data_IF_080504936772
#
_entry.id   IF_080504936772
#
_cell.length_a   1.000
_cell.length_b   1.000
_cell.length_c   1.000
_cell.angle_alpha   90.00
_cell.angle_beta   90.00
_cell.angle_gamma   90.00
#
_symmetry.space_group_name_H-M   'P 1'
#
loop_
_entity.id
_entity.type
_entity.pdbx_description
1 polymer ?
#
# COMPACT_ATOMS: atom_id res chain seq x y z
N UNK A 1 -1.35 10.99 -83.75
CA UNK A 1 -1.69 12.25 -83.81
C UNK A 1 -2.15 12.86 -82.33
N UNK A 2 -1.94 14.07 -81.98
CA UNK A 2 -1.76 14.50 -80.56
C UNK A 2 -3.41 15.29 -80.54
N UNK A 3 -4.36 15.01 -79.16
CA UNK A 3 -4.85 16.27 -78.90
C UNK A 3 -4.74 15.72 -77.41
N UNK A 4 -3.82 17.12 -76.63
CA UNK A 4 -3.53 17.91 -76.28
C UNK A 4 -4.91 19.48 -76.13
N UNK A 5 -5.08 19.63 -74.96
CA UNK A 5 -5.49 20.61 -74.77
C UNK A 5 -7.43 20.61 -74.21
N UNK A 6 -7.95 19.96 -73.45
CA UNK A 6 -8.60 20.75 -72.47
C UNK A 6 -8.51 20.62 -71.00
N UNK A 7 -7.38 21.57 -70.53
CA UNK A 7 -7.48 21.27 -68.66
C UNK A 7 -8.08 22.66 -68.40
N UNK A 8 -8.10 22.61 -67.12
CA UNK A 8 -8.90 23.36 -66.02
C UNK A 8 -10.35 23.05 -65.87
N UNK A 9 -10.27 22.78 -64.25
CA UNK A 9 -11.56 23.03 -63.52
C UNK A 9 -12.77 21.82 -63.96
N UNK A 10 -13.28 21.30 -62.64
CA UNK A 10 -13.49 21.00 -61.12
C UNK A 10 -12.95 20.32 -60.63
N UNK A 11 -12.29 20.03 -59.44
CA UNK A 11 -12.16 19.03 -58.57
C UNK A 11 -12.88 19.30 -57.53
N UNK A 12 -14.22 18.21 -57.34
CA UNK A 12 -14.55 18.13 -56.36
C UNK A 12 -14.34 17.39 -55.09
N UNK A 13 -13.79 18.45 -54.25
CA UNK A 13 -13.58 18.11 -53.21
C UNK A 13 -14.57 17.49 -52.19
N UNK A 14 -14.85 16.03 -52.59
CA UNK A 14 -15.58 15.12 -51.36
C UNK A 14 -15.09 15.88 -49.85
N UNK A 15 -15.88 16.46 -48.69
CA UNK A 15 -15.81 16.82 -47.50
C UNK A 15 -15.17 15.72 -47.11
N UNK A 16 -13.96 15.64 -46.52
CA UNK A 16 -13.15 14.51 -45.40
C UNK A 16 -14.19 14.26 -44.65
N UNK A 17 -15.22 13.33 -44.15
CA UNK A 17 -15.16 12.92 -42.94
C UNK A 17 -14.73 13.00 -41.77
N UNK A 18 -15.01 14.04 -40.98
CA UNK A 18 -14.19 14.20 -39.92
C UNK A 18 -13.87 12.91 -39.26
N UNK A 19 -12.62 12.72 -38.87
CA UNK A 19 -12.13 11.77 -38.31
C UNK A 19 -12.44 11.99 -36.97
N UNK A 20 -13.67 11.18 -36.61
CA UNK A 20 -13.70 10.82 -34.97
C UNK A 20 -12.64 10.91 -34.26
N UNK A 21 -12.31 11.63 -33.69
CA UNK A 21 -10.69 11.47 -33.38
C UNK A 21 -11.13 10.37 -32.14
N UNK A 22 -12.07 10.11 -31.60
CA UNK A 22 -13.16 9.51 -30.14
C UNK A 22 -12.79 7.76 -30.21
N UNK A 23 -12.82 7.49 -31.89
CA UNK A 23 -12.80 5.76 -32.28
C UNK A 23 -11.27 5.44 -32.38
N UNK A 24 -10.49 5.35 -31.21
CA UNK A 24 -9.22 4.62 -31.14
C UNK A 24 -9.51 3.04 -32.40
N UNK A 25 -8.59 3.24 -33.20
CA UNK A 25 -8.49 1.76 -34.48
C UNK A 25 -8.82 0.98 -33.58
N UNK A 26 -10.12 -0.23 -33.58
CA UNK A 26 -10.30 -1.04 -32.80
C UNK A 26 -9.64 -2.33 -33.79
N UNK A 27 -8.22 -2.82 -33.87
CA UNK A 27 -7.53 -4.03 -34.13
C UNK A 27 -8.36 -5.21 -33.85
N UNK A 28 -9.27 -5.96 -34.10
CA UNK A 28 -9.81 -7.20 -33.26
C UNK A 28 -8.74 -8.35 -33.28
N UNK A 29 -8.22 -8.37 -32.16
CA UNK A 29 -7.23 -9.76 -31.86
C UNK A 29 -5.82 -8.78 -31.97
N UNK A 30 -5.85 -8.04 -30.27
CA UNK A 30 -4.55 -7.91 -29.86
C UNK A 30 -4.78 -7.99 -28.41
N UNK A 31 -3.48 -8.11 -27.75
CA UNK A 31 -2.84 -8.66 -26.74
C UNK A 31 -2.68 -7.23 -26.37
N UNK A 32 -3.56 -5.94 -26.45
CA UNK A 32 -3.65 -4.97 -26.22
C UNK A 32 -3.64 -4.54 -25.09
N UNK A 33 -3.71 -5.43 -23.74
CA UNK A 33 -3.46 -5.05 -22.16
C UNK A 33 -1.91 -5.00 -21.86
N UNK A 34 -1.22 -5.10 -22.75
CA UNK A 34 0.67 -4.83 -22.67
C UNK A 34 0.99 -5.48 -21.54
N UNK A 35 0.17 -6.34 -20.72
CA UNK A 35 0.14 -7.38 -19.91
C UNK A 35 0.61 -6.47 -18.23
N UNK A 36 -0.72 -5.39 -18.11
CA UNK A 36 -1.04 -4.76 -17.43
C UNK A 36 -2.07 -5.29 -15.97
N UNK A 37 -3.29 -5.85 -16.40
CA UNK A 37 -4.24 -6.45 -16.00
C UNK A 37 -3.04 -7.53 -14.91
N UNK A 38 -2.48 -8.65 -15.33
CA UNK A 38 -1.69 -9.31 -14.71
C UNK A 38 -0.71 -8.54 -13.77
N UNK A 39 0.10 -6.95 -13.89
CA UNK A 39 0.78 -6.35 -13.06
C UNK A 39 0.14 -5.52 -12.14
N UNK A 40 -1.17 -5.15 -12.36
CA UNK A 40 -2.45 -4.64 -11.30
C UNK A 40 -2.44 -5.49 -10.29
N UNK A 41 -2.87 -7.11 -10.64
CA UNK A 41 -2.88 -7.94 -9.61
C UNK A 41 -1.76 -8.20 -8.63
N UNK A 42 -0.82 -8.12 -9.21
CA UNK A 42 0.55 -8.56 -8.42
C UNK A 42 0.82 -6.99 -7.73
N UNK A 43 0.37 -6.00 -7.97
CA UNK A 43 0.38 -4.56 -7.07
C UNK A 43 -0.25 -4.68 -6.15
N UNK A 44 -1.63 -5.12 -6.26
CA UNK A 44 -2.51 -5.34 -5.18
C UNK A 44 -2.49 -6.17 -4.27
N UNK A 45 -1.93 -7.58 -4.82
CA UNK A 45 -1.53 -8.68 -3.93
C UNK A 45 -0.17 -8.23 -3.17
N UNK A 46 0.95 -7.34 -3.30
CA UNK A 46 2.01 -7.00 -2.68
C UNK A 46 0.93 -5.63 -1.71
N UNK A 47 0.17 -5.41 -2.33
CA UNK A 47 0.31 -3.92 -1.36
C UNK A 47 -1.22 -4.40 -0.10
N UNK A 48 -1.76 -5.74 -0.55
CA UNK A 48 -2.71 -6.40 0.67
C UNK A 48 -1.29 -6.63 1.72
N UNK A 49 -0.27 -7.48 1.01
CA UNK A 49 0.83 -7.78 1.96
C UNK A 49 1.48 -6.75 3.31
N UNK A 50 1.58 -5.85 2.49
CA UNK A 50 1.87 -4.58 3.28
C UNK A 50 1.07 -4.03 4.11
N UNK A 51 -0.03 -4.25 3.78
CA UNK A 51 -1.00 -3.63 5.12
C UNK A 51 -1.14 -4.85 6.12
N UNK A 52 -1.71 -6.45 5.58
CA UNK A 52 -1.16 -6.90 6.80
C UNK A 52 0.16 -7.30 7.52
N UNK A 53 0.78 -6.90 7.03
CA UNK A 53 2.61 -6.52 7.72
C UNK A 53 2.14 -5.31 8.90
N UNK A 54 1.59 -3.79 8.29
CA UNK A 54 1.64 -2.95 9.46
C UNK A 54 0.41 -3.20 10.01
N UNK A 55 -0.84 -3.99 10.40
CA UNK A 55 -1.52 -4.69 11.10
C UNK A 55 -0.76 -5.62 12.19
N UNK A 56 -0.14 -6.15 11.50
CA UNK A 56 0.85 -7.33 12.58
C UNK A 56 1.93 -6.29 13.66
N UNK A 57 2.20 -5.92 13.45
CA UNK A 57 3.52 -4.59 13.99
C UNK A 57 2.96 -4.05 14.81
N UNK A 58 0.91 -3.44 14.26
CA UNK A 58 0.45 -2.95 15.43
C UNK A 58 -0.42 -3.87 16.53
N UNK A 59 -0.57 -5.21 16.94
CA UNK A 59 -0.58 -5.77 17.65
C UNK A 59 0.63 -6.43 18.16
N UNK A 60 1.68 -6.43 18.07
CA UNK A 60 3.04 -6.68 18.17
C UNK A 60 3.29 -5.84 19.55
N UNK A 61 2.82 -4.71 18.98
CA UNK A 61 3.11 -2.86 19.93
C UNK A 61 1.57 -3.08 20.83
N UNK A 62 0.84 -3.56 20.76
CA UNK A 62 -0.46 -3.52 21.74
C UNK A 62 0.78 -4.49 22.67
N UNK A 63 0.52 -5.68 21.97
CA UNK A 63 1.60 -6.95 22.87
C UNK A 63 2.51 -7.00 24.01
N UNK A 64 3.58 -5.70 23.13
CA UNK A 64 4.60 -4.99 24.09
C UNK A 64 3.82 -4.10 25.28
N UNK A 65 2.96 -3.45 25.17
CA UNK A 65 2.54 -2.00 25.88
C UNK A 65 1.27 -2.74 27.05
N UNK A 66 0.77 -4.27 26.69
CA UNK A 66 0.70 -4.95 27.55
C UNK A 66 1.32 -6.17 28.43
N UNK A 67 2.68 -6.16 27.94
CA UNK A 67 4.00 -6.78 28.83
C UNK A 67 4.24 -6.29 29.82
N UNK A 68 3.95 -4.46 29.46
CA UNK A 68 4.47 -4.07 30.76
C UNK A 68 3.77 -3.66 31.86
N UNK A 69 2.56 -3.87 32.06
CA UNK A 69 1.71 -4.01 32.98
C UNK A 69 1.64 -5.33 33.92
N UNK A 70 1.92 -6.46 33.09
CA UNK A 70 1.83 -7.71 34.01
C UNK A 70 2.75 -8.12 34.71
N UNK A 71 2.35 -8.43 35.73
CA UNK A 71 3.28 -9.13 37.18
C UNK A 71 3.46 -10.94 37.69
N UNK A 72 2.63 -11.45 36.30
CA UNK A 72 2.67 -12.75 36.37
C UNK A 72 3.64 -13.61 35.30
N UNK A 73 4.43 -14.44 35.74
CA UNK A 73 5.24 -14.97 35.20
C UNK A 73 4.56 -15.86 34.05
N UNK A 74 3.64 -16.69 34.17
CA UNK A 74 2.23 -17.32 33.36
C UNK A 74 1.80 -16.43 31.94
N UNK A 75 1.55 -14.97 32.51
CA UNK A 75 1.30 -14.04 31.59
C UNK A 75 2.06 -13.12 30.32
N UNK A 76 3.23 -13.39 31.03
CA UNK A 76 4.28 -13.38 30.29
C UNK A 76 4.87 -14.20 29.48
N UNK A 77 4.78 -15.04 30.05
CA UNK A 77 5.07 -16.45 29.06
C UNK A 77 3.80 -16.48 27.39
N UNK A 78 2.62 -16.11 28.39
CA UNK A 78 1.86 -16.21 27.04
C UNK A 78 2.12 -15.09 25.81
N UNK A 79 1.96 -13.24 26.47
CA UNK A 79 2.79 -12.63 25.75
C UNK A 79 3.59 -12.64 24.75
N UNK A 80 4.86 -13.20 25.30
CA UNK A 80 6.04 -13.53 24.56
C UNK A 80 5.78 -14.49 23.13
N UNK A 81 4.90 -15.70 23.88
CA UNK A 81 4.92 -16.40 22.17
C UNK A 81 3.78 -15.57 21.61
N UNK A 82 2.81 -15.01 21.61
CA UNK A 82 1.83 -13.64 20.87
C UNK A 82 3.28 -12.98 19.82
N UNK A 83 3.83 -12.32 21.09
CA UNK A 83 5.18 -11.75 20.31
C UNK A 83 5.72 -12.08 19.24
N UNK A 84 6.20 -13.64 19.21
CA UNK A 84 7.56 -14.24 18.61
C UNK A 84 6.51 -14.70 17.43
N UNK A 85 5.23 -15.01 17.32
CA UNK A 85 4.50 -15.27 16.25
C UNK A 85 4.28 -14.37 15.67
N UNK A 86 3.79 -13.17 15.82
CA UNK A 86 3.82 -11.68 15.07
C UNK A 86 4.93 -11.68 14.70
N UNK A 87 6.42 -11.50 15.03
CA UNK A 87 7.44 -11.33 14.71
C UNK A 87 7.77 -12.52 13.34
N UNK A 88 7.23 -13.90 13.79
CA UNK A 88 7.42 -14.63 12.47
C UNK A 88 6.74 -14.42 11.57
N UNK A 89 5.04 -13.64 11.56
CA UNK A 89 4.63 -13.94 10.56
C UNK A 89 4.90 -12.59 9.59
N UNK A 90 5.00 -11.28 10.30
CA UNK A 90 6.40 -9.98 9.69
C UNK A 90 6.95 -10.66 8.92
N UNK A 91 8.43 -11.28 9.08
CA UNK A 91 9.01 -11.95 8.51
C UNK A 91 8.84 -12.90 7.46
N UNK A 92 8.12 -13.78 7.15
CA UNK A 92 7.90 -14.48 5.98
C UNK A 92 7.00 -13.24 5.10
N UNK A 93 6.08 -11.99 5.62
CA UNK A 93 5.64 -11.25 5.40
C UNK A 93 6.69 -10.78 3.89
N UNK A 94 7.32 -9.82 4.96
CA UNK A 94 8.54 -9.43 4.45
C UNK A 94 9.42 -10.14 3.33
N UNK A 95 9.22 -11.52 3.38
CA UNK A 95 10.30 -12.73 2.63
C UNK A 95 9.74 -12.21 1.37
N UNK A 96 8.21 -12.92 1.78
CA UNK A 96 7.45 -12.62 0.60
C UNK A 96 7.26 -11.60 -0.32
N UNK A 97 6.76 -10.52 0.01
CA UNK A 97 7.10 -9.40 -0.48
C UNK A 97 8.40 -9.00 -1.58
N UNK A 98 9.37 -9.08 -1.07
CA UNK A 98 10.55 -8.81 -1.31
C UNK A 98 10.84 -10.18 -3.04
N UNK A 99 10.60 -11.12 -2.51
CA UNK A 99 10.62 -11.98 -4.08
C UNK A 99 9.70 -11.78 -4.60
N UNK A 100 8.40 -11.11 -4.63
CA UNK A 100 7.62 -10.76 -5.49
C UNK A 100 8.01 -9.41 -6.20
N UNK A 101 8.83 -8.48 -5.48
CA UNK A 101 9.19 -7.10 -5.92
C UNK A 101 10.55 -7.87 -7.12
N UNK A 102 11.36 -8.59 -6.57
CA UNK A 102 12.66 -9.01 -7.41
C UNK A 102 11.84 -9.71 -8.68
N UNK A 103 10.48 -10.38 -8.48
CA UNK A 103 9.80 -10.83 -9.59
C UNK A 103 9.06 -9.98 -10.76
N UNK A 104 8.56 -8.79 -9.55
CA UNK A 104 8.24 -7.48 -10.57
C UNK A 104 9.16 -7.05 -11.13
N UNK A 105 10.27 -6.94 -10.92
CA UNK A 105 11.12 -6.10 -11.70
C UNK A 105 11.79 -6.78 -12.80
N UNK A 106 12.16 -8.38 -12.95
CA UNK A 106 12.32 -9.46 -13.79
C UNK A 106 10.90 -8.96 -15.11
N UNK A 107 9.94 -9.02 -14.78
CA UNK A 107 8.72 -9.34 -15.36
C UNK A 107 8.63 -7.95 -16.10
N UNK A 108 9.09 -6.70 -15.69
CA UNK A 108 9.21 -4.99 -16.20
C UNK A 108 10.08 -5.44 -17.26
N UNK A 109 11.61 -6.00 -16.86
CA UNK A 109 12.46 -6.04 -18.05
C UNK A 109 11.90 -6.71 -19.05
N UNK A 110 11.24 -7.39 -18.86
CA UNK A 110 10.64 -8.87 -19.91
C UNK A 110 9.67 -8.28 -20.59
N UNK A 111 8.99 -7.18 -19.96
CA UNK A 111 7.88 -6.55 -20.79
C UNK A 111 8.24 -5.53 -22.20
N UNK A 112 9.47 -5.11 -21.35
CA UNK A 112 10.33 -4.35 -22.94
C UNK A 112 10.66 -4.38 -23.75
N UNK A 113 10.72 -6.18 -24.18
CA UNK A 113 10.74 -6.45 -25.14
C UNK A 113 9.66 -6.36 -25.95
N UNK A 114 8.11 -6.50 -25.55
CA UNK A 114 7.49 -6.35 -26.38
C UNK A 114 7.09 -4.94 -27.36
N UNK A 115 6.16 -5.43 -28.33
CA UNK A 115 6.59 -4.14 -29.19
C UNK A 115 5.24 -3.09 -28.18
N UNK A 116 5.78 -1.62 -28.28
CA UNK A 116 4.66 -0.53 -28.07
C UNK A 116 5.14 -0.28 -25.82
N UNK A 117 6.34 -1.50 -25.51
CA UNK A 117 6.51 -1.57 -24.03
C UNK A 117 8.08 -1.41 -23.94
N UNK A 118 8.67 -0.50 -25.09
CA UNK A 118 10.28 -0.32 -24.84
C UNK A 118 10.37 0.84 -23.55
N UNK A 119 11.74 0.92 -23.09
CA UNK A 119 11.86 1.68 -22.22
C UNK A 119 11.50 2.87 -22.99
N UNK A 120 11.44 3.92 -21.78
CA UNK A 120 10.47 5.17 -21.58
C UNK A 120 8.87 5.20 -22.18
N UNK A 121 8.24 4.05 -22.82
CA UNK A 121 6.61 4.04 -23.24
C UNK A 121 6.27 4.35 -21.94
N UNK A 122 4.76 4.67 -22.51
CA UNK A 122 3.58 5.07 -21.02
C UNK A 122 3.50 3.41 -20.00
N UNK A 123 3.45 2.86 -20.18
CA UNK A 123 3.42 1.42 -20.18
C UNK A 123 4.85 0.87 -19.21
N UNK A 124 6.14 1.36 -19.71
CA UNK A 124 7.44 0.81 -18.94
C UNK A 124 7.22 1.94 -17.52
N UNK A 125 7.40 3.28 -18.14
CA UNK A 125 7.11 4.09 -17.11
C UNK A 125 6.17 3.82 -15.72
N UNK A 126 4.85 3.34 -15.78
CA UNK A 126 3.55 3.01 -15.08
C UNK A 126 4.12 1.74 -14.16
N UNK A 127 4.73 0.86 -14.76
CA UNK A 127 5.30 -0.56 -14.05
C UNK A 127 6.13 -0.17 -13.38
N UNK A 128 7.37 0.78 -13.90
CA UNK A 128 8.60 1.14 -12.88
C UNK A 128 8.50 2.27 -11.93
N UNK A 129 7.59 2.49 -11.90
CA UNK A 129 6.99 4.15 -11.22
C UNK A 129 6.64 3.26 -10.06
N UNK A 130 5.63 2.18 -10.03
CA UNK A 130 4.07 1.60 -9.51
C UNK A 130 5.72 0.40 -8.56
N UNK A 131 6.44 -0.32 -9.14
CA UNK A 131 7.28 -0.86 -8.78
C UNK A 131 7.74 -0.32 -7.16
N UNK A 132 8.88 0.73 -7.93
CA UNK A 132 9.57 1.69 -7.39
C UNK A 132 9.11 2.32 -5.74
N UNK A 133 7.50 2.45 -6.17
CA UNK A 133 6.70 3.07 -4.73
C UNK A 133 6.56 1.97 -3.95
N UNK A 134 6.00 0.56 -4.12
CA UNK A 134 6.03 -0.56 -3.57
C UNK A 134 7.57 -0.78 -2.92
N UNK A 135 8.51 -0.85 -3.23
CA UNK A 135 9.76 -1.23 -2.95
C UNK A 135 9.81 0.09 -1.41
N UNK A 136 9.25 1.20 -1.98
CA UNK A 136 9.60 1.94 -0.95
C UNK A 136 8.67 2.63 0.61
N UNK A 137 7.14 2.05 -0.16
CA UNK A 137 6.20 1.26 1.08
C UNK A 137 6.83 0.22 2.05
N UNK A 138 7.81 -1.05 1.15
CA UNK A 138 8.50 -1.92 1.58
C UNK A 138 9.37 -1.79 3.09
N UNK A 139 10.15 -0.36 2.50
CA UNK A 139 11.18 0.27 3.40
C UNK A 139 11.02 0.92 4.61
N UNK A 140 9.90 1.72 4.41
CA UNK A 140 8.88 2.34 5.15
C UNK A 140 8.47 1.51 6.34
N UNK A 141 8.30 0.45 5.82
CA UNK A 141 6.99 -0.69 7.07
C UNK A 141 8.39 -1.41 7.74
N UNK A 142 9.31 -1.66 7.31
CA UNK A 142 10.96 -2.14 7.92
C UNK A 142 11.04 -0.87 8.87
N UNK A 143 11.35 0.04 8.51
CA UNK A 143 11.89 1.61 9.34
C UNK A 143 10.54 1.18 10.35
N UNK A 144 9.70 1.61 10.20
CA UNK A 144 8.05 1.38 11.67
C UNK A 144 8.85 0.01 12.18
N UNK A 145 9.38 -1.21 12.00
CA UNK A 145 8.74 -2.38 12.86
C UNK A 145 10.65 -2.47 13.42
N UNK A 146 11.58 -1.49 13.39
CA UNK A 146 13.26 -0.92 13.84
C UNK A 146 12.84 0.12 14.70
N UNK A 147 11.67 0.56 14.70
CA UNK A 147 11.67 1.68 15.39
C UNK A 147 10.99 1.09 16.93
N UNK A 148 9.70 0.12 16.36
CA UNK A 148 9.32 -0.46 17.20
C UNK A 148 10.28 -1.24 18.25
N UNK A 149 11.43 -2.08 17.35
CA UNK A 149 11.98 -2.70 18.10
C UNK A 149 12.84 -2.06 19.45
N UNK A 150 13.52 -0.96 19.08
CA UNK A 150 14.15 0.26 19.89
C UNK A 150 13.43 0.31 20.83
N UNK A 151 11.95 0.84 20.82
CA UNK A 151 11.18 1.10 21.87
C UNK A 151 10.87 0.32 22.63
N UNK A 152 10.76 -1.44 22.32
CA UNK A 152 10.72 -2.24 23.38
C UNK A 152 11.93 -2.40 23.78
N UNK A 153 13.16 -2.73 23.52
CA UNK A 153 14.86 -2.14 24.55
C UNK A 153 14.20 -1.44 25.14
N UNK A 154 14.45 0.04 25.15
CA UNK A 154 14.40 1.23 25.86
C UNK A 154 12.94 1.22 26.89
N UNK A 155 11.50 -0.22 26.73
CA UNK A 155 10.42 0.12 27.76
C UNK A 155 10.64 -0.85 28.41
N UNK A 156 12.15 -1.79 28.17
CA UNK A 156 12.34 -2.76 28.56
C UNK A 156 13.14 -2.78 30.08
N UNK A 157 14.16 -1.66 29.65
CA UNK A 157 15.04 -0.96 30.63
C UNK A 157 14.28 -0.28 31.70
N UNK A 158 13.18 0.14 31.23
CA UNK A 158 12.49 1.25 32.12
C UNK A 158 11.21 0.12 33.08
N UNK A 159 11.02 -0.84 33.18
CA UNK A 159 10.15 -1.94 33.59
C UNK A 159 11.34 -2.57 34.48
N UNK A 160 12.32 -2.77 34.09
CA UNK A 160 13.27 -3.72 35.01
C UNK A 160 13.97 -2.69 35.72
N UNK A 161 14.19 -1.66 35.68
CA UNK A 161 14.89 -0.28 36.76
C UNK A 161 13.78 -0.95 37.94
N UNK A 162 12.22 -0.20 37.37
CA UNK A 162 11.03 -0.20 38.57
C UNK A 162 11.13 -1.21 38.84
N UNK A 163 10.96 -2.45 38.55
CA UNK A 163 10.72 -3.31 39.31
C UNK A 163 11.85 -3.75 40.24
N UNK A 164 13.34 -3.83 39.87
CA UNK A 164 14.30 -3.84 41.39
C UNK A 164 14.15 -2.79 42.01
N UNK A 165 14.04 -2.10 41.41
CA UNK A 165 13.81 -0.65 43.10
C UNK A 165 12.84 -1.18 43.63
N UNK A 166 11.05 -1.69 43.42
CA UNK A 166 9.93 -2.04 44.05
C UNK A 166 10.57 -3.35 44.93
N UNK A 167 11.22 -4.55 44.79
CA UNK A 167 11.51 -4.87 45.39
C UNK A 167 12.89 -4.99 46.35
N UNK A 168 13.87 -4.25 45.84
CA UNK A 168 15.41 -3.61 46.73
C UNK A 168 14.78 -2.23 47.72
N UNK A 169 13.91 -2.01 47.19
CA UNK A 169 13.67 -0.41 47.80
C UNK A 169 15.15 0.41 47.47
N UNK A 170 15.87 0.40 47.19
CA UNK A 170 17.14 1.16 46.09
C UNK A 170 17.11 1.04 45.02
N UNK A 171 17.34 2.38 43.87
CA UNK A 171 17.61 2.67 42.86
C UNK A 171 18.91 1.79 42.19
N UNK A 172 18.50 1.08 40.93
CA UNK A 172 20.05 0.37 40.92
C UNK A 172 20.75 1.22 40.27
N UNK A 173 22.07 1.54 39.55
CA UNK A 173 23.41 2.57 38.99
C UNK A 173 22.52 2.00 37.74
N UNK A 174 23.37 2.34 36.45
CA UNK A 174 22.58 2.23 35.32
C UNK A 174 23.65 1.35 35.07
N UNK A 175 24.79 0.52 35.65
CA UNK A 175 25.57 -0.14 35.43
C UNK A 175 24.97 -1.57 35.75
N UNK A 176 24.22 -1.72 36.72
CA UNK A 176 23.45 -2.72 37.52
C UNK A 176 22.71 -3.03 36.53
N UNK A 177 21.89 -2.06 35.98
CA UNK A 177 20.56 -2.60 34.83
C UNK A 177 21.57 -2.75 33.81
N UNK A 178 22.58 -2.58 33.33
CA UNK A 178 23.08 -3.02 31.68
C UNK A 178 23.71 -4.38 32.00
N UNK A 179 24.68 -4.67 32.97
CA UNK A 179 24.85 -5.71 33.32
C UNK A 179 23.28 -7.19 33.59
N UNK A 180 22.31 -6.84 34.13
CA UNK A 180 21.80 -7.33 34.00
C UNK A 180 21.01 -7.73 32.77
N UNK A 181 20.57 -6.74 31.85
CA UNK A 181 20.15 -6.83 30.98
C UNK A 181 20.59 -7.64 29.79
N UNK A 182 22.23 -7.74 30.18
CA UNK A 182 23.24 -8.52 29.47
C UNK A 182 23.56 -9.86 29.87
N UNK A 183 23.49 -10.17 30.95
CA UNK A 183 23.72 -11.35 31.40
C UNK A 183 22.36 -12.15 32.49
N UNK A 184 21.11 -11.53 32.06
CA UNK A 184 19.95 -12.47 33.07
C UNK A 184 20.49 -12.09 34.31
N UNK A 185 21.59 -12.12 34.83
CA UNK A 185 21.79 -12.47 36.39
C UNK A 185 21.32 -11.98 37.62
N UNK A 186 20.34 -12.53 38.17
CA UNK A 186 19.58 -11.41 39.07
C UNK A 186 20.76 -11.78 40.43
N UNK A 187 20.87 -12.72 40.79
CA UNK A 187 21.32 -13.61 42.19
C UNK A 187 21.75 -12.73 43.10
N UNK A 188 22.80 -11.54 42.60
CA UNK A 188 23.90 -10.60 43.77
C UNK A 188 22.94 -9.27 43.82
N UNK A 189 21.87 -9.23 43.06
CA UNK A 189 20.92 -7.84 43.31
C UNK A 189 19.99 -8.35 43.91
N UNK A 190 19.45 -9.51 44.00
CA UNK A 190 18.01 -9.67 44.94
C UNK A 190 18.34 -10.48 46.36
N UNK A 191 19.27 -10.93 46.46
CA UNK A 191 20.55 -11.79 47.36
C UNK A 191 20.34 -11.01 48.60
N UNK A 192 20.42 -9.44 48.57
CA UNK A 192 20.38 -8.39 49.61
C UNK A 192 18.99 -7.77 50.03
N UNK A 193 18.05 -7.88 48.95
CA UNK A 193 16.57 -7.96 49.29
C UNK A 193 15.95 -9.52 50.07
N UNK A 194 16.39 -10.32 49.36
CA UNK A 194 15.94 -12.13 50.39
C UNK A 194 16.34 -11.79 52.01
N UNK A 195 17.55 -10.63 52.38
CA UNK A 195 17.54 -10.96 53.43
C UNK A 195 16.24 -9.59 54.49
N UNK A 196 16.12 -8.76 53.63
CA UNK A 196 15.18 -7.79 54.81
C UNK A 196 13.52 -7.84 54.67
N UNK A 197 13.45 -8.64 53.10
CA UNK A 197 11.79 -8.82 53.01
C UNK A 197 11.25 -10.02 52.80
N UNK A 198 9.98 -10.23 52.84
CA UNK A 198 9.44 -11.89 52.92
C UNK A 198 10.08 -12.41 51.38
N UNK A 199 10.24 -13.29 51.56
CA UNK A 199 11.20 -14.54 50.93
C UNK A 199 10.67 -14.73 49.59
N UNK A 200 9.22 -15.19 49.73
CA UNK A 200 8.21 -15.56 49.06
C UNK A 200 7.82 -14.51 47.90
N UNK A 201 7.82 -13.41 48.11
CA UNK A 201 7.52 -12.17 47.60
C UNK A 201 8.77 -11.59 46.27
N UNK A 202 9.58 -11.77 47.00
CA UNK A 202 11.09 -11.53 45.98
C UNK A 202 11.37 -13.07 44.88
N UNK A 203 11.25 -13.92 45.30
CA UNK A 203 11.24 -15.19 44.59
C UNK A 203 10.34 -14.90 43.08
N UNK A 204 9.19 -14.49 43.55
CA UNK A 204 8.08 -14.46 42.46
C UNK A 204 8.37 -12.80 41.31
N UNK A 205 9.15 -11.88 42.27
CA UNK A 205 9.72 -10.99 41.16
C UNK A 205 10.50 -11.21 40.14
N UNK A 206 11.59 -12.28 41.07
CA UNK A 206 13.02 -12.75 39.96
C UNK A 206 12.36 -13.34 39.51
N UNK A 207 11.48 -14.37 39.37
CA UNK A 207 10.76 -15.38 38.55
C UNK A 207 9.90 -14.42 37.23
N UNK A 208 9.31 -13.31 37.28
CA UNK A 208 8.81 -12.51 36.64
C UNK A 208 10.04 -11.81 35.53
N UNK A 209 11.15 -10.90 36.49
CA UNK A 209 12.19 -10.43 35.83
C UNK A 209 12.54 -11.45 34.67
N UNK A 210 12.69 -12.19 35.00
CA UNK A 210 13.31 -13.46 34.34
C UNK A 210 12.86 -13.67 33.21
N UNK A 211 11.92 -14.22 33.70
CA UNK A 211 10.95 -14.40 31.89
C UNK A 211 10.50 -13.21 31.19
N UNK A 212 10.76 -12.01 31.94
CA UNK A 212 10.55 -10.71 30.65
C UNK A 212 12.13 -10.75 29.95
N UNK A 213 13.25 -10.58 30.76
CA UNK A 213 14.50 -10.86 29.98
C UNK A 213 14.65 -11.47 29.32
N UNK A 214 13.71 -13.03 29.05
CA UNK A 214 13.88 -14.06 28.41
C UNK A 214 13.50 -13.94 27.01
N UNK A 215 11.85 -13.18 27.44
CA UNK A 215 11.21 -13.01 26.49
C UNK A 215 11.86 -12.07 25.36
N UNK A 216 12.71 -10.11 25.86
CA UNK A 216 13.01 -9.46 25.70
C UNK A 216 13.86 -9.97 24.15
N UNK A 217 14.92 -11.16 24.92
CA UNK A 217 16.35 -11.53 24.34
C UNK A 217 15.67 -11.89 23.67
N UNK A 218 14.88 -13.57 23.24
CA UNK A 218 14.34 -13.73 22.04
C UNK A 218 13.80 -12.92 21.20
N UNK A 219 12.78 -12.28 21.54
CA UNK A 219 12.43 -11.15 20.76
C UNK A 219 13.28 -10.37 20.17
N UNK A 220 13.74 -9.80 20.70
CA UNK A 220 15.36 -9.55 19.88
C UNK A 220 16.21 -10.24 18.70
N UNK A 221 16.69 -11.10 19.18
CA UNK A 221 16.92 -11.94 18.19
C UNK A 221 16.51 -12.42 16.95
N UNK A 222 14.97 -12.55 17.26
CA UNK A 222 14.41 -12.47 15.84
C UNK A 222 14.22 -11.59 15.09
N UNK A 223 14.47 -10.59 15.76
CA UNK A 223 14.16 -9.11 15.18
C UNK A 223 15.71 -8.63 14.24
N UNK A 224 16.65 -9.94 14.97
CA UNK A 224 18.13 -9.41 14.30
C UNK A 224 18.13 -9.94 12.99
N UNK A 225 17.61 -11.25 12.93
CA UNK A 225 17.61 -11.91 11.58
C UNK A 225 16.37 -11.24 10.67
N UNK A 226 15.45 -10.57 10.95
CA UNK A 226 14.94 -9.89 10.03
C UNK A 226 15.55 -8.74 9.25
N UNK A 227 17.21 -8.02 9.89
CA UNK A 227 18.15 -6.81 9.84
C UNK A 227 18.54 -7.28 8.56
N UNK A 228 19.13 -8.40 7.88
CA UNK A 228 19.57 -8.68 6.82
C UNK A 228 18.65 -8.61 5.69
N UNK A 229 16.84 -8.81 5.89
CA UNK A 229 16.46 -8.70 4.85
C UNK A 229 16.08 -6.86 4.92
N UNK A 230 16.60 -6.13 5.68
CA UNK A 230 16.39 -4.92 5.57
C UNK A 230 17.51 -4.30 5.16
N UNK A 231 18.76 -4.72 5.54
CA UNK A 231 19.93 -4.35 4.11
C UNK A 231 20.10 -4.60 2.58
N UNK A 232 19.38 -6.26 2.54
CA UNK A 232 18.89 -6.41 1.11
C UNK A 232 18.21 -5.51 0.44
N UNK A 233 16.77 -5.17 1.26
CA UNK A 233 15.91 -4.08 0.94
C UNK A 233 16.66 -2.50 0.69
N UNK A 234 17.28 -2.24 1.60
CA UNK A 234 18.04 -0.95 1.32
C UNK A 234 18.83 -1.14 -0.17
N UNK A 235 19.27 -1.82 -0.52
CA UNK A 235 20.04 -2.04 -1.79
C UNK A 235 19.46 -2.18 -2.85
N UNK A 236 18.21 -2.86 -2.87
CA UNK A 236 17.17 -2.92 -3.82
C UNK A 236 16.55 -1.42 -3.95
N UNK A 237 16.38 -0.66 -2.92
CA UNK A 237 15.80 0.40 -3.14
C UNK A 237 16.85 1.35 -4.05
N UNK A 238 18.00 1.44 -3.36
CA UNK A 238 19.24 2.55 -3.71
C UNK A 238 19.64 2.15 -5.02
N UNK A 239 20.08 0.77 -4.99
CA UNK A 239 20.55 0.79 -6.73
C UNK A 239 19.29 1.26 -7.91
N UNK A 240 17.98 1.95 -7.14
CA UNK A 240 17.18 2.44 -8.38
C UNK A 240 17.51 4.47 -8.13
N UNK A 241 18.11 5.22 -7.55
CA UNK A 241 18.05 6.12 -7.08
C UNK A 241 18.00 7.20 -8.18
N UNK A 242 18.60 6.89 -9.36
CA UNK A 242 18.75 7.91 -11.00
C UNK A 242 16.96 7.82 -11.28
N UNK A 243 15.86 6.36 -11.52
CA UNK A 243 14.70 6.62 -11.59
C UNK A 243 13.91 7.34 -10.88
N UNK A 244 14.52 7.05 -9.26
CA UNK A 244 13.31 7.61 -8.72
C UNK A 244 12.79 9.27 -8.65
N UNK A 245 13.96 10.49 -8.76
CA UNK A 245 13.79 11.24 -9.48
C UNK A 245 12.78 11.80 -10.18
N UNK A 246 12.99 11.30 -11.41
CA UNK A 246 11.86 11.40 -12.37
C UNK A 246 10.74 10.25 -12.02
N UNK A 247 10.41 9.59 -11.12
CA UNK A 247 9.55 9.31 -10.89
C UNK A 247 8.30 10.23 -9.86
N UNK A 248 8.91 10.20 -8.90
CA UNK A 248 8.23 11.29 -7.88
C UNK A 248 7.80 12.71 -8.64
N UNK A 249 8.24 13.27 -10.38
CA UNK A 249 7.58 14.00 -11.04
C UNK A 249 6.46 13.31 -11.83
N UNK A 250 6.59 12.05 -11.71
CA UNK A 250 5.88 11.52 -12.81
C UNK A 250 4.75 10.92 -12.39
N UNK A 251 4.69 10.03 -10.50
CA UNK A 251 3.61 9.99 -10.03
C UNK A 251 2.40 10.79 -9.75
N UNK A 252 3.42 12.02 -9.32
CA UNK A 252 2.80 13.67 -8.84
C UNK A 252 1.45 13.94 -10.21
N UNK A 253 1.80 13.84 -11.41
CA UNK A 253 1.69 13.78 -12.56
C UNK A 253 0.42 12.79 -13.14
N UNK A 254 0.39 11.49 -12.93
CA UNK A 254 -0.49 10.41 -12.89
C UNK A 254 -1.43 10.33 -11.33
N UNK A 255 -1.00 10.48 -10.70
CA UNK A 255 -2.48 11.29 -9.26
C UNK A 255 -3.47 12.32 -10.39
N UNK A 256 -2.67 13.23 -10.01
CA UNK A 256 -3.56 14.29 -10.74
C UNK A 256 -4.41 14.19 -12.00
N UNK A 257 -3.94 13.40 -13.07
CA UNK A 257 -4.50 12.88 -14.07
C UNK A 257 -5.77 11.67 -14.21
N UNK A 258 -5.54 10.72 -13.54
CA UNK A 258 -6.71 9.73 -12.42
C UNK A 258 -7.33 10.69 -11.91
N UNK A 259 -7.53 11.68 -11.26
CA UNK A 259 -8.37 12.36 -10.57
C UNK A 259 -8.77 13.67 -11.44
N UNK A 260 -8.39 14.35 -12.22
CA UNK A 260 -8.59 14.98 -13.07
C UNK A 260 -9.67 14.27 -14.43
N UNK A 261 -9.40 12.51 -14.57
CA UNK A 261 -9.90 11.64 -15.40
C UNK A 261 -11.36 11.60 -14.68
N UNK A 262 -11.10 11.40 -13.34
CA UNK A 262 -12.51 10.98 -12.68
C UNK A 262 -13.85 12.51 -12.90
N UNK A 263 -13.14 13.41 -12.44
CA UNK A 263 -13.83 14.33 -12.61
C UNK A 263 -14.73 14.92 -13.96
N UNK A 264 -13.63 14.49 -15.16
CA UNK A 264 -14.14 14.56 -16.16
C UNK A 264 -15.72 13.68 -17.30
N UNK A 265 -15.13 12.35 -16.41
CA UNK A 265 -16.02 10.81 -16.47
C UNK A 265 -17.25 11.50 -15.85
N UNK A 266 -17.36 12.11 -14.29
CA UNK A 266 -18.30 12.30 -13.62
C UNK A 266 -19.03 13.90 -14.40
N UNK A 267 -18.51 14.66 -14.82
CA UNK A 267 -19.14 15.59 -15.95
C UNK A 267 -19.98 15.24 -17.32
N UNK A 268 -19.24 14.25 -17.61
CA UNK A 268 -19.50 13.56 -18.85
C UNK A 268 -20.75 12.84 -19.15
N UNK A 269 -20.53 11.80 -17.49
CA UNK A 269 -22.51 11.07 -16.70
C UNK A 269 -23.76 12.84 -17.10
N UNK A 270 -23.13 13.71 -16.10
CA UNK A 270 -24.20 14.67 -15.77
C UNK A 270 -24.50 15.10 -16.79
N UNK A 271 -23.92 15.85 -18.12
CA UNK A 271 -23.89 15.97 -19.26
C UNK A 271 -24.95 15.28 -20.20
N UNK A 272 -24.66 13.83 -20.19
CA UNK A 272 -25.38 12.64 -20.65
C UNK A 272 -27.13 12.76 -20.28
N UNK A 273 -26.53 13.01 -18.74
CA UNK A 273 -28.52 12.95 -18.05
C UNK A 273 -29.12 14.12 -18.24
N UNK A 274 -28.40 15.47 -19.17
CA UNK A 274 -28.81 16.49 -19.30
C UNK A 274 -29.59 16.09 -20.78
N UNK A 275 -28.80 15.49 -21.36
CA UNK A 275 -28.76 15.37 -22.60
C UNK A 275 -30.29 14.52 -23.19
N UNK A 276 -30.01 13.76 -22.56
CA UNK A 276 -31.81 12.83 -22.25
C UNK A 276 -32.80 13.51 -21.71
N UNK A 277 -32.11 14.35 -20.81
CA UNK A 277 -33.83 15.31 -20.20
C UNK A 277 -34.53 16.56 -21.72
N UNK A 278 -33.21 16.97 -21.99
CA UNK A 278 -33.55 17.58 -23.12
C UNK A 278 -34.24 17.06 -24.34
N UNK A 279 -33.62 15.75 -25.08
CA UNK A 279 -34.17 15.09 -25.91
C UNK A 279 -35.76 14.65 -25.62
N UNK A 280 -36.16 14.06 -24.08
CA UNK A 280 -37.35 14.01 -23.75
C UNK A 280 -38.48 15.35 -23.98
N UNK A 281 -37.93 16.24 -23.40
CA UNK A 281 -38.99 17.59 -23.91
C UNK A 281 -38.75 17.84 -25.40
N UNK A 282 -37.63 17.25 -26.36
CA UNK A 282 -37.84 18.05 -27.51
C UNK A 282 -39.01 17.14 -27.98
N UNK A 283 -38.88 15.59 -28.18
CA UNK A 283 -39.92 14.58 -28.47
C UNK A 283 -41.14 14.83 -27.78
N UNK A 284 -41.58 15.43 -26.43
CA UNK A 284 -43.40 15.25 -26.16
C UNK A 284 -43.15 16.60 -26.87
N UNK A 285 -42.56 18.12 -27.26
CA UNK A 285 -43.28 19.15 -27.76
C UNK A 285 -43.45 18.55 -29.47
N UNK A 286 -42.34 17.79 -30.16
CA UNK A 286 -42.81 17.62 -31.20
C UNK A 286 -44.28 16.64 -31.26
N UNK A 287 -44.49 15.93 -30.62
CA UNK A 287 -45.93 14.72 -30.27
C UNK A 287 -47.20 16.09 -29.86
N UNK A 288 -47.07 16.76 -29.51
CA UNK A 288 -47.81 18.32 -29.28
C UNK A 288 -48.18 19.03 -30.46
N UNK A 289 -47.32 18.93 -31.29
CA UNK A 289 -47.43 19.88 -32.38
C UNK A 289 -48.23 18.81 -33.55
N UNK A 290 -48.12 17.43 -33.35
CA UNK A 290 -48.74 16.55 -34.27
C UNK A 290 -49.85 16.52 -34.16
N UNK A 291 -50.45 16.43 -32.89
CA UNK A 291 -51.43 16.39 -31.94
C UNK A 291 -52.22 17.60 -32.75
N UNK A 292 -52.06 18.54 -32.69
CA UNK A 292 -52.49 19.97 -32.79
C UNK A 292 -53.05 19.45 -34.44
N UNK A 293 -51.90 19.56 -35.46
CA UNK A 293 -51.98 19.24 -36.67
C UNK A 293 -53.55 18.51 -37.10
N UNK A 294 -53.18 16.99 -36.57
CA UNK A 294 -54.22 16.32 -36.37
C UNK A 294 -55.80 16.70 -36.14
N UNK A 295 -55.65 17.56 -35.27
CA UNK A 295 -56.91 17.95 -34.09
C UNK A 295 -57.55 19.24 -35.58
N UNK A 296 -56.50 19.80 -35.85
CA UNK A 296 -57.08 21.41 -37.03
C UNK A 296 -57.58 20.49 -38.00
N UNK A 297 -57.33 19.46 -38.59
CA UNK A 297 -57.97 17.76 -39.68
C UNK A 297 -59.06 17.67 -39.50
N UNK A 298 -59.23 17.24 -38.46
CA UNK A 298 -60.66 16.35 -37.99
C UNK A 298 -61.45 17.01 -37.34
N UNK A 299 -61.34 18.40 -36.71
CA UNK A 299 -62.55 19.31 -36.82
C UNK A 299 -63.35 19.94 -37.90
N UNK A 300 -62.94 19.84 -39.14
CA UNK A 300 -63.79 20.72 -40.13
C UNK A 300 -64.99 20.01 -40.43
N UNK A 301 -65.29 18.75 -39.69
CA UNK A 301 -66.26 17.77 -39.83
C UNK A 301 -67.32 18.08 -38.55
N UNK A 302 -67.66 18.78 -37.42
CA UNK A 302 -68.22 18.52 -36.08
C UNK A 302 -69.19 19.89 -36.71
N UNK A 303 -69.73 20.40 -37.50
CA UNK A 303 -70.87 21.05 -37.71
C UNK A 303 -72.03 20.19 -38.47
N UNK A 304 -72.84 19.73 -37.68
CA UNK A 304 -74.14 19.36 -38.29
C UNK A 304 -75.09 19.45 -36.42
N UNK A 305 -75.88 20.40 -36.73
CA UNK A 305 -77.08 21.12 -37.17
C UNK A 305 -77.51 22.44 -36.93
#
# INVERSE_FOLDING_TARGET
>A
MNNLLTDSFEKDEKPERERDIEMGNRNPKDNSDYGLKDFFEQVKEIETLLDKMSNIVHKLQEANEESKSVTKASAMKAIKGRMEKDIDEVGKIARNVKVKLEQMDRNNLENRKKPGCGKGTSVDRSRMSMTIALKKKLKERMNDFQNLRQTIQEEYREVVERRIFTVTGTKPSEEVIDRFIETGSSEQIFERAIQGTGRGQILAAVEEIQERHDAVMEIEKRLLELQQIFADMAALVDAQGEVLDNIENQVQNAVNHVVTGTEALREAKNYQKKSRKCMMIAIIILLVIAIIVVLSILKPWAKSK
#
